data_IF_719081456950
#
_entry.id   IF_719081456950
#
_cell.length_a   1.000
_cell.length_b   1.000
_cell.length_c   1.000
_cell.angle_alpha   90.00
_cell.angle_beta   90.00
_cell.angle_gamma   90.00
#
_symmetry.space_group_name_H-M   'P 1'
#
loop_
_entity.id
_entity.type
_entity.pdbx_description
1 polymer ?
#
# COMPACT_ATOMS: atom_id res chain seq x y z
N UNK A 1 13.90 -8.79 -2.67
CA UNK A 1 15.20 -9.09 -3.72
C UNK A 1 15.63 -10.59 -3.30
N UNK A 2 16.04 -10.69 -2.22
CA UNK A 2 16.98 -11.82 -1.44
C UNK A 2 16.21 -13.52 -2.35
N UNK A 3 14.55 -13.53 -2.15
CA UNK A 3 13.97 -14.67 -2.16
C UNK A 3 14.14 -15.09 -3.94
N UNK A 4 14.74 -13.60 -5.11
CA UNK A 4 14.62 -13.51 -6.23
C UNK A 4 15.52 -14.64 -6.59
N UNK A 5 16.71 -13.66 -6.06
CA UNK A 5 17.63 -14.30 -6.50
C UNK A 5 18.33 -15.69 -5.84
N UNK A 6 17.96 -16.24 -4.74
CA UNK A 6 17.89 -17.64 -4.47
C UNK A 6 17.29 -18.41 -5.29
N UNK A 7 16.25 -18.03 -6.22
CA UNK A 7 15.02 -18.77 -7.39
C UNK A 7 16.19 -18.40 -8.38
N UNK A 8 16.73 -17.82 -8.92
CA UNK A 8 17.60 -17.03 -9.85
C UNK A 8 19.05 -18.24 -9.97
N UNK A 9 19.52 -18.63 -8.76
CA UNK A 9 20.63 -19.52 -8.11
C UNK A 9 19.67 -21.12 -8.66
N UNK A 10 19.23 -21.25 -8.02
CA UNK A 10 18.61 -22.51 -8.38
C UNK A 10 18.63 -23.14 -9.54
N UNK A 11 17.89 -21.96 -10.66
CA UNK A 11 17.33 -21.91 -12.02
C UNK A 11 18.52 -22.06 -12.55
N UNK A 12 19.64 -21.58 -12.52
CA UNK A 12 21.24 -21.59 -13.34
C UNK A 12 21.28 -22.62 -12.18
N UNK A 13 21.96 -23.25 -11.60
CA UNK A 13 21.95 -24.82 -11.11
C UNK A 13 21.13 -25.76 -11.68
N UNK A 14 20.20 -25.91 -12.07
CA UNK A 14 18.92 -26.83 -12.64
C UNK A 14 19.96 -26.79 -14.01
N UNK A 15 20.32 -26.06 -15.01
CA UNK A 15 20.72 -26.00 -16.04
C UNK A 15 22.30 -26.02 -16.21
N UNK A 16 22.83 -26.49 -14.94
CA UNK A 16 24.34 -26.85 -15.07
C UNK A 16 25.09 -25.69 -15.18
N UNK A 17 24.90 -23.87 -15.51
CA UNK A 17 25.68 -23.16 -15.34
C UNK A 17 26.82 -22.92 -14.59
N UNK A 18 27.62 -23.23 -14.66
CA UNK A 18 29.66 -23.50 -14.10
C UNK A 18 30.03 -21.81 -14.50
N UNK A 19 29.37 -20.59 -14.86
CA UNK A 19 30.43 -19.52 -15.24
C UNK A 19 30.36 -19.03 -13.88
N UNK A 20 31.06 -18.04 -13.46
CA UNK A 20 31.21 -17.10 -12.79
C UNK A 20 30.55 -15.72 -14.11
N UNK A 21 29.07 -15.46 -12.90
CA UNK A 21 28.57 -14.76 -13.87
C UNK A 21 27.40 -15.07 -14.57
N UNK A 22 26.59 -14.38 -15.68
CA UNK A 22 25.22 -14.49 -15.99
C UNK A 22 25.35 -14.61 -17.56
N UNK A 23 25.24 -15.32 -17.83
CA UNK A 23 25.45 -15.47 -19.90
C UNK A 23 24.30 -15.24 -20.42
N UNK A 24 24.20 -15.12 -21.29
CA UNK A 24 23.42 -14.58 -22.48
C UNK A 24 22.05 -15.12 -22.41
N UNK A 25 22.24 -16.36 -22.42
CA UNK A 25 21.78 -17.63 -23.20
C UNK A 25 20.69 -18.32 -21.28
N UNK A 26 21.61 -17.70 -20.39
CA UNK A 26 20.72 -18.05 -19.46
C UNK A 26 19.97 -16.66 -18.51
N UNK A 27 20.50 -15.41 -19.21
CA UNK A 27 19.39 -14.57 -19.23
C UNK A 27 18.12 -14.23 -19.81
N UNK A 28 18.37 -14.96 -20.72
CA UNK A 28 16.98 -14.86 -21.95
C UNK A 28 16.23 -15.78 -21.51
N UNK A 29 16.84 -16.82 -20.61
CA UNK A 29 16.02 -18.26 -20.32
C UNK A 29 14.92 -17.47 -19.35
N UNK A 30 15.88 -17.44 -18.55
CA UNK A 30 15.23 -16.34 -17.11
C UNK A 30 13.91 -15.72 -17.75
N UNK A 31 14.39 -14.58 -18.52
CA UNK A 31 13.64 -13.40 -19.03
C UNK A 31 12.06 -14.03 -19.36
N UNK A 32 12.21 -15.54 -19.78
CA UNK A 32 10.78 -15.75 -20.73
C UNK A 32 9.84 -15.86 -19.58
N UNK A 33 8.69 -15.93 -19.89
CA UNK A 33 7.13 -15.89 -18.84
C UNK A 33 7.15 -17.48 -18.67
N UNK A 34 6.94 -17.24 -17.21
CA UNK A 34 6.80 -18.54 -16.18
C UNK A 34 5.26 -18.51 -16.65
N UNK A 35 5.31 -19.99 -16.44
CA UNK A 35 3.18 -20.66 -16.69
C UNK A 35 3.05 -19.76 -15.06
N UNK A 36 1.46 -19.08 -15.48
CA UNK A 36 0.41 -18.71 -14.55
C UNK A 36 1.43 -17.11 -13.78
N UNK A 37 2.43 -16.77 -14.05
CA UNK A 37 3.43 -15.42 -13.92
C UNK A 37 2.63 -14.30 -14.54
N UNK A 38 2.40 -13.32 -13.67
CA UNK A 38 1.84 -12.08 -14.69
C UNK A 38 2.56 -11.24 -14.97
N UNK A 39 2.69 -10.21 -16.59
CA UNK A 39 3.63 -9.48 -16.79
C UNK A 39 4.23 -8.48 -15.69
N UNK A 40 3.39 -8.13 -14.48
CA UNK A 40 4.16 -7.15 -13.82
C UNK A 40 4.66 -7.97 -12.79
N UNK A 41 5.18 -8.95 -12.27
CA UNK A 41 6.13 -10.30 -11.98
C UNK A 41 6.78 -10.53 -12.50
N UNK A 42 6.93 -11.17 -14.00
CA UNK A 42 7.90 -11.27 -15.12
C UNK A 42 9.04 -9.72 -15.23
N UNK A 43 8.41 -8.53 -15.05
CA UNK A 43 8.97 -7.19 -15.20
C UNK A 43 9.63 -7.22 -14.28
N UNK A 44 9.46 -7.08 -12.97
CA UNK A 44 9.89 -6.74 -11.88
C UNK A 44 10.89 -8.06 -11.60
N UNK A 45 10.72 -9.29 -11.74
CA UNK A 45 11.70 -10.33 -11.59
C UNK A 45 12.96 -9.81 -12.67
N UNK A 46 12.93 -9.34 -14.12
CA UNK A 46 13.97 -8.94 -14.80
C UNK A 46 14.57 -7.59 -14.66
N UNK A 47 13.97 -6.65 -13.82
CA UNK A 47 14.06 -5.71 -13.22
C UNK A 47 15.04 -5.94 -12.24
N UNK A 48 15.12 -7.44 -11.17
CA UNK A 48 16.33 -7.79 -10.01
C UNK A 48 17.17 -8.51 -10.51
N UNK A 49 17.29 -8.89 -11.83
CA UNK A 49 18.05 -9.30 -12.55
C UNK A 49 19.00 -8.48 -13.43
N UNK A 50 18.45 -7.35 -13.86
CA UNK A 50 19.45 -6.40 -14.60
C UNK A 50 20.25 -6.00 -13.58
N UNK A 51 19.60 -5.56 -12.36
CA UNK A 51 20.48 -4.84 -10.98
C UNK A 51 21.41 -5.62 -10.19
N UNK A 52 21.17 -7.27 -10.77
CA UNK A 52 22.53 -8.09 -10.19
C UNK A 52 23.22 -7.81 -10.88
N UNK A 53 23.05 -8.00 -12.69
CA UNK A 53 24.29 -8.21 -13.42
C UNK A 53 25.24 -6.99 -13.51
N UNK A 54 23.98 -5.65 -13.77
CA UNK A 54 25.20 -5.20 -13.25
C UNK A 54 26.07 -4.46 -12.00
N UNK A 55 25.67 -5.26 -10.95
CA UNK A 55 26.35 -5.31 -9.62
C UNK A 55 27.54 -6.58 -10.24
N UNK A 56 27.48 -7.11 -10.44
CA UNK A 56 28.77 -8.61 -10.85
C UNK A 56 29.48 -7.81 -11.63
N UNK A 57 28.75 -6.82 -13.13
CA UNK A 57 30.24 -6.27 -14.12
C UNK A 57 30.92 -5.28 -13.49
N UNK A 58 30.34 -4.47 -12.07
CA UNK A 58 31.27 -3.55 -10.87
C UNK A 58 32.18 -4.00 -10.45
N UNK A 59 31.92 -5.40 -10.05
CA UNK A 59 33.17 -6.78 -9.56
C UNK A 59 33.57 -7.25 -9.99
N UNK A 60 33.69 -7.03 -11.50
CA UNK A 60 35.01 -7.42 -12.26
C UNK A 60 34.40 -8.59 -13.18
N UNK A 61 32.81 -9.63 -12.89
CA UNK A 61 32.31 -10.54 -13.86
C UNK A 61 31.75 -9.91 -14.99
N UNK A 62 32.08 -10.69 -16.23
CA UNK A 62 31.28 -11.07 -17.22
C UNK A 62 29.82 -11.20 -17.07
N UNK A 63 28.59 -10.38 -17.35
CA UNK A 63 27.67 -10.67 -16.89
C UNK A 63 26.30 -10.08 -18.01
N UNK A 64 25.89 -10.46 -19.01
CA UNK A 64 24.87 -9.87 -19.60
C UNK A 64 23.91 -9.33 -18.70
N UNK A 65 23.68 -7.99 -19.42
CA UNK A 65 22.86 -6.83 -18.72
C UNK A 65 21.28 -7.41 -19.41
N UNK A 66 20.11 -8.13 -19.11
CA UNK A 66 18.70 -7.91 -20.02
C UNK A 66 18.39 -6.99 -20.22
N UNK A 67 17.60 -6.60 -21.28
CA UNK A 67 17.14 -5.48 -22.00
C UNK A 67 15.15 -5.93 -21.32
N UNK A 68 15.16 -5.10 -20.72
CA UNK A 68 13.71 -4.91 -19.57
C UNK A 68 12.69 -4.63 -21.35
N UNK A 69 11.72 -5.61 -21.20
CA UNK A 69 10.30 -5.37 -21.76
C UNK A 69 9.61 -3.97 -21.77
N UNK A 70 8.98 -3.65 -22.92
CA UNK A 70 8.01 -2.78 -23.09
C UNK A 70 6.41 -3.13 -21.72
N UNK A 71 6.15 -2.30 -20.63
CA UNK A 71 6.19 -2.66 -19.88
C UNK A 71 4.94 -2.12 -19.07
N UNK A 72 3.86 -1.73 -19.45
CA UNK A 72 2.54 -0.51 -18.83
C UNK A 72 1.76 -1.58 -17.97
N UNK A 73 1.67 -1.39 -16.29
CA UNK A 73 0.75 -1.54 -15.46
C UNK A 73 -0.70 -0.99 -15.53
N UNK A 74 -1.62 -1.94 -16.08
CA UNK A 74 -2.81 -1.90 -16.26
C UNK A 74 -3.69 -1.59 -15.03
N UNK A 75 -3.11 -1.86 -13.96
CA UNK A 75 -3.63 -1.74 -12.65
C UNK A 75 -4.10 -0.68 -11.88
N UNK A 76 -6.03 -0.99 -11.56
CA UNK A 76 -6.21 0.34 -11.39
C UNK A 76 -6.96 -0.25 -9.91
N UNK A 77 -6.38 0.60 -8.97
CA UNK A 77 -6.77 0.27 -7.49
C UNK A 77 -8.38 0.45 -7.42
N UNK A 78 -8.70 -0.26 -6.35
CA UNK A 78 -10.52 -0.26 -5.98
C UNK A 78 -10.09 1.08 -5.20
N UNK A 79 -11.71 1.40 -5.47
CA UNK A 79 -11.77 2.56 -4.38
C UNK A 79 -13.14 2.22 -3.76
N UNK A 80 -12.79 2.32 -2.31
CA UNK A 80 -14.44 2.21 -1.64
C UNK A 80 -15.46 3.01 -1.45
N UNK A 81 -16.39 3.02 -2.28
CA UNK A 81 -18.00 4.04 -1.68
C UNK A 81 -18.05 3.69 -0.24
N UNK A 82 -18.91 5.05 0.28
CA UNK A 82 -19.22 5.19 1.34
C UNK A 82 -20.23 3.87 1.97
N UNK A 83 -21.13 3.51 1.32
CA UNK A 83 -21.66 2.62 1.56
C UNK A 83 -21.29 1.21 2.02
N UNK A 84 -19.83 1.08 1.18
CA UNK A 84 -18.88 -0.43 1.95
C UNK A 84 -18.23 -0.17 2.15
N UNK A 85 -17.54 1.01 3.06
CA UNK A 85 -17.42 1.48 4.10
C UNK A 85 -17.85 1.45 5.38
N UNK A 86 -19.34 1.72 5.26
CA UNK A 86 -20.12 1.40 6.60
C UNK A 86 -20.26 -0.11 6.65
N UNK A 87 -20.29 -0.61 5.53
CA UNK A 87 -20.50 -2.21 6.04
C UNK A 87 -19.73 -2.82 6.40
N UNK A 88 -18.28 -2.77 5.95
CA UNK A 88 -16.81 -2.41 6.51
C UNK A 88 -16.96 -2.92 7.71
N UNK A 89 -16.94 -1.44 8.12
CA UNK A 89 -17.30 -1.21 9.60
C UNK A 89 -17.81 -1.65 10.27
N UNK A 90 -19.13 -2.15 10.06
CA UNK A 90 -19.79 -2.82 10.97
C UNK A 90 -19.61 -4.49 11.02
N UNK A 91 -19.29 -5.14 10.11
CA UNK A 91 -18.67 -6.41 10.18
C UNK A 91 -17.14 -6.38 10.83
N UNK A 92 -16.36 -5.41 10.88
CA UNK A 92 -15.32 -5.39 11.67
C UNK A 92 -16.02 -5.27 13.06
N UNK A 93 -16.50 -4.23 13.77
CA UNK A 93 -17.16 -4.01 14.75
C UNK A 93 -17.96 -5.67 15.41
N UNK A 94 -19.04 -6.50 14.60
CA UNK A 94 -19.17 -7.48 15.14
C UNK A 94 -18.31 -8.36 15.16
N UNK A 95 -17.07 -8.97 14.73
CA UNK A 95 -15.83 -9.66 14.51
C UNK A 95 -15.31 -9.30 16.22
N UNK A 96 -15.44 -7.84 16.59
CA UNK A 96 -14.99 -7.87 18.03
C UNK A 96 -15.81 -8.58 18.73
N UNK A 97 -17.16 -9.28 18.58
CA UNK A 97 -17.94 -9.38 19.47
C UNK A 97 -17.06 -11.19 20.07
N UNK A 98 -16.16 -11.62 19.41
CA UNK A 98 -16.38 -13.48 19.72
C UNK A 98 -15.43 -13.54 20.32
N UNK A 99 -14.68 -13.13 21.44
CA UNK A 99 -13.76 -12.60 22.19
C UNK A 99 -12.75 -13.68 22.86
N UNK A 100 -13.16 -15.13 22.31
CA UNK A 100 -12.33 -16.41 23.06
C UNK A 100 -10.86 -16.97 22.77
N UNK A 101 -10.18 -16.43 21.78
CA UNK A 101 -9.19 -17.01 20.93
C UNK A 101 -7.97 -15.96 21.56
N UNK A 102 -6.94 -16.89 22.33
CA UNK A 102 -6.07 -16.45 22.47
C UNK A 102 -5.26 -15.50 22.01
N UNK A 103 -5.12 -16.46 20.70
CA UNK A 103 -3.90 -15.92 19.25
C UNK A 103 -4.74 -15.14 18.52
N UNK A 104 -6.35 -14.26 18.92
CA UNK A 104 -6.98 -13.47 17.64
C UNK A 104 -6.23 -12.25 17.60
N UNK A 105 -5.67 -11.81 16.48
CA UNK A 105 -5.57 -10.45 16.27
C UNK A 105 -7.27 -9.99 16.10
N UNK A 106 -8.46 -10.18 16.23
CA UNK A 106 -9.61 -10.07 16.02
C UNK A 106 -9.93 -8.29 16.54
N UNK A 107 -9.31 -8.45 17.51
CA UNK A 107 -9.42 -7.32 19.05
C UNK A 107 -9.35 -5.91 18.43
N UNK A 108 -7.83 -6.07 17.61
CA UNK A 108 -7.45 -4.90 17.05
C UNK A 108 -8.12 -4.47 16.00
N UNK A 109 -8.90 -5.16 15.24
CA UNK A 109 -9.67 -4.87 13.54
C UNK A 109 -10.20 -3.45 13.72
N UNK A 110 -11.08 -3.58 14.48
CA UNK A 110 -11.72 -2.30 14.37
C UNK A 110 -11.12 -0.96 14.31
N UNK A 111 -10.46 -0.93 15.00
CA UNK A 111 -9.15 0.79 15.65
C UNK A 111 -8.72 0.28 14.42
N UNK A 112 -7.62 -1.01 13.92
CA UNK A 112 -6.79 -0.48 13.07
C UNK A 112 -7.64 -0.81 11.48
N UNK A 113 -8.72 -0.93 10.93
CA UNK A 113 -8.96 -0.46 9.68
C UNK A 113 -9.73 0.46 9.66
N UNK A 114 -9.91 1.36 10.77
CA UNK A 114 -10.27 2.61 10.78
C UNK A 114 -9.16 3.45 11.00
N UNK A 115 -8.37 3.38 11.29
CA UNK A 115 -6.90 3.76 11.34
C UNK A 115 -6.08 3.76 10.07
N UNK A 116 -6.11 3.02 9.27
CA UNK A 116 -6.11 2.78 7.75
C UNK A 116 -6.96 3.64 6.73
N UNK A 117 -7.79 3.10 6.73
CA UNK A 117 -8.70 4.42 6.10
C UNK A 117 -8.87 5.98 6.77
N UNK A 118 -8.46 6.60 7.40
CA UNK A 118 -8.91 7.22 8.40
C UNK A 118 -7.09 8.19 7.47
N UNK A 119 -6.33 7.26 7.90
CA UNK A 119 -4.46 8.32 7.61
C UNK A 119 -4.34 7.64 6.22
N UNK A 120 -4.40 6.66 5.75
CA UNK A 120 -3.94 6.36 4.56
C UNK A 120 -2.85 5.53 5.03
N UNK A 121 -2.21 5.43 5.74
CA UNK A 121 -0.62 4.62 5.85
C UNK A 121 -0.93 3.50 5.78
N UNK A 122 0.76 2.94 5.24
CA UNK A 122 0.51 1.15 4.84
C UNK A 122 0.74 0.71 6.01
N UNK A 123 -0.44 -1.00 5.61
CA UNK A 123 -0.49 -2.00 6.32
C UNK A 123 0.90 -2.21 7.70
N UNK A 124 2.17 -2.37 6.89
CA UNK A 124 3.55 -2.05 7.20
C UNK A 124 3.59 -1.61 8.48
N UNK A 125 3.72 -0.30 8.25
CA UNK A 125 4.05 1.26 9.16
C UNK A 125 2.38 1.08 10.36
N UNK A 126 1.21 0.53 10.58
CA UNK A 126 0.50 0.87 11.17
C UNK A 126 1.03 -0.24 12.34
N UNK A 127 1.11 -1.78 11.68
CA UNK A 127 1.85 -3.08 12.41
C UNK A 127 2.99 -2.53 13.21
N UNK A 128 3.57 -1.52 13.21
CA UNK A 128 4.56 -1.41 13.63
C UNK A 128 4.69 -0.04 14.82
N UNK A 129 3.69 0.47 14.80
CA UNK A 129 3.56 1.36 15.79
C UNK A 129 3.69 1.00 16.61
N UNK A 130 4.11 2.03 17.70
CA UNK A 130 4.32 1.77 19.38
C UNK A 130 3.44 2.52 20.15
N UNK A 131 3.15 2.17 21.08
CA UNK A 131 2.55 3.04 22.25
C UNK A 131 3.08 4.52 22.33
N UNK A 132 4.01 4.83 22.33
CA UNK A 132 4.96 6.08 22.32
C UNK A 132 5.02 6.93 20.87
N UNK A 133 5.06 5.95 19.72
CA UNK A 133 3.94 6.93 18.72
C UNK A 133 2.98 8.09 18.34
N UNK A 134 1.60 7.45 19.56
CA UNK A 134 0.94 7.88 18.80
C UNK A 134 0.81 9.43 19.95
N UNK A 135 1.01 10.41 19.95
CA UNK A 135 0.78 11.80 20.46
C UNK A 135 -1.02 11.84 20.64
N UNK A 136 -1.16 11.61 21.51
CA UNK A 136 -3.17 11.96 21.90
C UNK A 136 -3.21 13.52 22.12
N UNK A 137 -2.37 13.90 22.34
CA UNK A 137 -2.34 15.48 23.16
C UNK A 137 -2.56 16.13 21.89
N UNK A 138 -1.10 16.18 20.99
CA UNK A 138 -1.45 16.78 19.47
C UNK A 138 -2.24 16.15 18.34
N UNK A 139 -2.94 15.17 18.28
CA UNK A 139 -3.53 14.34 17.53
C UNK A 139 -3.09 13.92 16.34
N UNK A 140 -1.67 13.19 16.50
CA UNK A 140 -0.65 12.84 15.30
C UNK A 140 -0.46 11.42 15.94
N UNK A 141 0.51 10.66 14.65
CA UNK A 141 0.92 9.90 14.78
C UNK A 141 2.72 9.90 14.46
N UNK A 142 3.92 9.80 14.73
CA UNK A 142 5.02 9.32 14.23
C UNK A 142 5.52 7.90 13.91
N UNK A 143 5.27 8.09 12.27
CA UNK A 143 6.00 6.64 11.89
C UNK A 143 7.37 6.92 11.54
N UNK A 144 8.14 5.36 12.00
CA UNK A 144 9.45 5.50 11.67
C UNK A 144 9.91 4.87 10.90
N UNK A 145 11.14 5.35 10.71
CA UNK A 145 11.51 4.18 9.70
C UNK A 145 11.19 3.85 8.11
N UNK A 146 10.40 4.72 8.04
CA UNK A 146 9.31 4.83 6.26
C UNK A 146 10.29 4.16 5.36
N UNK A 147 9.38 4.06 4.25
CA UNK A 147 9.92 3.15 3.07
C UNK A 147 11.37 3.80 2.36
N UNK A 148 11.06 5.18 2.83
CA UNK A 148 12.50 5.85 2.26
C UNK A 148 13.11 6.07 3.51
N UNK A 149 13.41 5.68 4.27
CA UNK A 149 14.33 5.43 5.43
C UNK A 149 13.73 7.50 6.30
N UNK A 150 12.74 7.52 6.05
CA UNK A 150 12.23 8.91 7.16
C UNK A 150 11.19 8.99 7.70
N UNK A 151 11.16 9.38 9.16
CA UNK A 151 10.01 9.39 9.93
C UNK A 151 9.42 10.66 9.27
N UNK A 152 8.20 10.52 9.77
CA UNK A 152 7.39 11.29 9.14
C UNK A 152 5.55 11.76 10.46
N UNK A 153 5.19 12.72 10.29
CA UNK A 153 3.91 12.64 11.11
C UNK A 153 3.08 12.67 10.20
N UNK A 154 1.72 11.51 11.34
CA UNK A 154 0.79 11.62 10.98
C UNK A 154 -0.79 11.99 11.01
N UNK A 155 -1.65 13.54 10.93
CA UNK A 155 -2.26 13.96 12.18
C UNK A 155 -3.53 12.86 11.91
N UNK A 156 -4.22 12.75 12.86
CA UNK A 156 -5.24 11.99 13.27
C UNK A 156 -6.58 13.03 13.76
N UNK A 157 -7.74 12.69 12.61
CA UNK A 157 -8.87 13.46 12.90
C UNK A 157 -9.29 13.17 14.74
N UNK A 158 -10.06 13.99 15.44
CA UNK A 158 -10.48 14.03 16.77
C UNK A 158 -11.31 12.48 16.89
N UNK A 159 -12.06 12.29 16.01
CA UNK A 159 -12.87 10.78 16.20
C UNK A 159 -12.11 10.03 15.93
N UNK A 160 -11.34 9.61 15.38
CA UNK A 160 -9.95 8.85 14.81
C UNK A 160 -9.20 8.56 16.40
N UNK A 161 -8.57 9.56 16.97
CA UNK A 161 -8.15 9.74 18.26
C UNK A 161 -8.75 9.15 19.10
N UNK A 162 -10.19 9.11 19.22
CA UNK A 162 -11.00 9.00 20.12
C UNK A 162 -11.03 7.28 20.29
N UNK A 163 -11.09 6.93 18.93
CA UNK A 163 -11.28 5.52 18.78
C UNK A 163 -9.82 4.80 18.54
N UNK A 164 -8.97 5.42 18.93
CA UNK A 164 -7.62 4.89 19.16
C UNK A 164 -7.50 5.31 20.85
N UNK A 165 -7.60 5.84 21.87
CA UNK A 165 -7.84 6.19 23.41
C UNK A 165 -8.65 4.74 23.66
N UNK A 166 -10.31 4.57 22.90
CA UNK A 166 -11.14 3.93 23.49
C UNK A 166 -10.57 2.48 23.03
N UNK A 167 -9.99 2.28 22.17
CA UNK A 167 -8.60 0.66 21.94
C UNK A 167 -7.48 0.70 22.65
N UNK A 168 -6.96 1.57 23.16
CA UNK A 168 -5.64 1.85 24.71
C UNK A 168 -6.98 1.18 26.15
N UNK A 169 -8.05 1.98 26.14
CA UNK A 169 -8.72 1.43 27.40
C UNK A 169 -8.91 -0.14 27.46
N UNK A 170 -9.15 -0.64 26.17
CA UNK A 170 -9.80 -1.79 26.14
C UNK A 170 -8.56 -2.90 26.47
N UNK A 171 -7.37 -2.57 25.33
CA UNK A 171 -6.04 -3.48 26.22
C UNK A 171 -5.82 -3.26 27.79
N UNK A 172 -5.91 -2.31 28.19
CA UNK A 172 -5.60 -2.23 29.74
C UNK A 172 -7.37 -2.97 30.27
N UNK A 173 -8.19 -2.87 30.04
CA UNK A 173 -8.95 -3.86 30.74
C UNK A 173 -9.03 -5.19 30.11
N UNK A 174 -8.49 -5.75 29.14
CA UNK A 174 -7.95 -7.39 28.80
C UNK A 174 -6.74 -7.97 29.35
N UNK A 175 -5.85 -6.55 30.32
CA UNK A 175 -4.35 -7.07 31.06
C UNK A 175 -3.33 -6.97 29.95
N UNK A 176 -3.62 -6.38 28.85
CA UNK A 176 -2.82 -6.28 27.79
C UNK A 176 -1.67 -4.88 28.08
N UNK A 177 -0.63 -5.18 27.36
CA UNK A 177 0.46 -4.11 27.90
C UNK A 177 0.38 -3.09 27.19
N UNK A 178 0.36 -2.11 27.59
CA UNK A 178 0.54 -0.59 27.43
C UNK A 178 1.99 0.68 27.43
N UNK A 179 2.66 -0.13 27.93
CA UNK A 179 4.03 -0.10 27.97
C UNK A 179 4.64 1.04 26.56
N UNK A 180 5.38 2.06 26.19
CA UNK A 180 5.43 3.03 25.69
C UNK A 180 6.19 2.19 24.42
N UNK A 181 7.29 1.64 24.81
CA UNK A 181 7.82 0.92 23.39
C UNK A 181 7.24 -0.30 23.45
N UNK A 182 6.00 -1.04 23.52
CA UNK A 182 5.22 -2.19 23.20
C UNK A 182 4.45 -1.70 21.96
N UNK A 183 4.40 -2.53 21.06
CA UNK A 183 3.54 -2.20 19.94
C UNK A 183 1.84 -2.04 19.92
N UNK A 184 1.57 -1.00 19.49
CA UNK A 184 0.13 -0.64 19.78
C UNK A 184 -0.66 -1.45 19.06
N UNK A 185 -1.07 -2.13 18.10
CA UNK A 185 -2.03 -3.27 17.53
C UNK A 185 -0.77 -4.91 17.79
N UNK A 186 -1.77 -5.29 18.86
CA UNK A 186 -1.42 -6.89 19.43
C UNK A 186 -2.44 -7.92 19.14
N UNK A 187 -1.97 -9.21 19.61
CA UNK A 187 -3.26 -9.88 19.35
C UNK A 187 -3.24 -9.95 20.80
N UNK A 188 -4.47 -10.96 21.33
CA UNK A 188 -5.05 -11.07 22.45
C UNK A 188 -3.47 -11.66 23.82
N UNK A 189 -2.65 -12.33 23.02
CA UNK A 189 -1.76 -12.22 23.74
C UNK A 189 -0.65 -11.82 24.01
N UNK A 190 -1.20 -10.29 23.72
CA UNK A 190 -0.02 -9.26 23.22
C UNK A 190 1.33 -9.90 22.41
N UNK A 191 1.00 -10.53 21.49
CA UNK A 191 2.04 -11.03 20.85
C UNK A 191 1.87 -9.78 19.55
N UNK A 192 2.96 -9.89 18.11
CA UNK A 192 2.92 -9.12 17.02
C UNK A 192 1.56 -9.34 16.27
N UNK A 193 1.48 -8.91 15.24
CA UNK A 193 0.32 -8.78 14.45
C UNK A 193 1.25 -9.10 12.57
N UNK A 194 0.79 -10.09 11.94
CA UNK A 194 1.25 -10.20 10.58
C UNK A 194 0.59 -9.54 9.52
N UNK A 195 0.95 -8.45 8.53
CA UNK A 195 0.13 -8.15 7.24
C UNK A 195 -0.42 -9.09 7.10
N UNK A 196 0.08 -10.32 6.61
CA UNK A 196 -0.91 -11.47 5.95
C UNK A 196 -2.09 -12.08 7.12
N UNK A 197 -2.15 -12.17 8.57
CA UNK A 197 -2.63 -12.36 9.54
C UNK A 197 -4.40 -10.88 9.24
N UNK A 198 -3.74 -9.82 8.84
CA UNK A 198 -4.69 -8.69 9.13
C UNK A 198 -5.52 -8.75 7.67
N UNK A 199 -4.33 -9.46 6.50
CA UNK A 199 -5.62 -9.23 4.95
C UNK A 199 -6.24 -10.45 4.88
N UNK A 200 -5.93 -11.78 5.81
CA UNK A 200 -6.77 -12.74 5.61
C UNK A 200 -8.54 -12.51 6.70
N UNK A 201 -7.82 -11.56 7.62
CA UNK A 201 -9.05 -11.57 8.05
C UNK A 201 -10.14 -9.91 7.60
N UNK A 202 -9.30 -9.08 6.95
CA UNK A 202 -9.92 -8.49 6.19
C UNK A 202 -10.67 -9.07 4.94
N UNK A 203 -10.29 -9.92 4.66
CA UNK A 203 -10.69 -10.71 3.43
C UNK A 203 -12.47 -11.15 3.38
N UNK A 204 -12.03 -11.95 4.86
CA UNK A 204 -13.51 -12.56 5.32
C UNK A 204 -14.66 -11.12 5.72
N UNK A 205 -13.75 -10.31 5.99
CA UNK A 205 -14.66 -9.22 6.05
C UNK A 205 -15.66 -8.56 5.13
N UNK A 206 -14.75 -8.43 3.77
CA UNK A 206 -15.19 -8.55 2.57
C UNK A 206 -16.18 -9.33 1.97
N UNK A 207 -16.26 -10.51 2.52
CA UNK A 207 -17.26 -11.41 1.82
C UNK A 207 -18.85 -11.33 2.62
N UNK A 208 -18.36 -10.92 4.28
CA UNK A 208 -19.72 -10.94 4.96
C UNK A 208 -20.45 -9.28 4.76
N UNK A 209 -19.33 -8.74 4.32
CA UNK A 209 -19.58 -7.12 4.43
C UNK A 209 -20.58 -7.02 2.47
N UNK A 210 -20.60 -8.11 1.91
CA UNK A 210 -21.19 -8.40 0.45
C UNK A 210 -20.39 -7.99 -0.68
N UNK A 211 -19.04 -7.66 -0.40
CA UNK A 211 -18.44 -7.05 -1.21
C UNK A 211 -17.72 -8.22 -2.35
N UNK A 212 -17.84 -8.18 -3.65
CA UNK A 212 -17.36 -9.39 -4.31
C UNK A 212 -15.99 -9.21 -4.91
N UNK A 213 -15.58 -10.39 -4.72
CA UNK A 213 -14.06 -9.72 -6.01
C UNK A 213 -14.59 -10.70 -7.01
N UNK A 214 -13.80 -9.92 -8.20
CA UNK A 214 -14.38 -10.23 -9.22
C UNK A 214 -12.97 -11.96 -9.29
N UNK A 215 -13.92 -12.82 -10.57
CA UNK A 215 -13.34 -13.90 -10.37
C UNK A 215 -11.70 -14.09 -10.95
N UNK A 216 -10.91 -13.00 -11.42
CA UNK A 216 -9.82 -12.64 -11.86
C UNK A 216 -8.83 -12.18 -10.41
N UNK A 217 -9.14 -12.40 -9.38
CA UNK A 217 -8.55 -12.16 -8.34
C UNK A 217 -8.17 -10.44 -8.73
N UNK A 218 -8.67 -9.79 -9.09
CA UNK A 218 -8.63 -8.10 -9.42
C UNK A 218 -9.69 -7.65 -8.59
N UNK A 219 -9.58 -7.43 -7.33
CA UNK A 219 -10.72 -7.51 -6.66
C UNK A 219 -10.71 -6.44 -4.82
N UNK A 220 -11.59 -5.68 -4.16
CA UNK A 220 -11.48 -5.19 -3.17
C UNK A 220 -10.16 -5.45 -2.48
N UNK A 221 -8.91 -4.92 -1.71
CA UNK A 221 -7.65 -5.43 -0.92
C UNK A 221 -7.46 -4.25 0.01
N UNK A 222 -6.81 -5.03 1.27
CA UNK A 222 -7.07 -4.24 2.11
C UNK A 222 -5.39 -3.14 1.80
N UNK A 223 -4.88 -2.86 0.80
CA UNK A 223 -4.12 -1.88 0.62
C UNK A 223 -5.19 -0.79 -0.62
N UNK A 224 -6.17 -0.96 -0.61
CA UNK A 224 -7.21 -0.40 -1.20
C UNK A 224 -7.67 0.87 -0.46
N UNK A 225 -7.66 0.55 1.16
CA UNK A 225 -8.22 1.98 2.03
C UNK A 225 -7.68 2.62 1.58
N UNK A 226 -6.32 2.42 1.52
CA UNK A 226 -4.91 4.13 1.49
C UNK A 226 -5.14 3.97 -0.22
N UNK A 227 -5.43 3.51 -0.84
CA UNK A 227 -5.67 4.45 -2.31
C UNK A 227 -7.35 4.77 -2.26
N UNK A 228 -8.24 4.65 -1.64
CA UNK A 228 -9.50 5.42 -1.22
C UNK A 228 -9.09 6.70 -0.25
N UNK A 229 -8.21 6.59 0.07
CA UNK A 229 -7.87 7.64 1.30
C UNK A 229 -7.75 8.87 0.30
N UNK A 230 -6.42 8.50 -0.33
CA UNK A 230 -6.13 8.98 -1.25
C UNK A 230 -7.24 9.94 -2.09
N UNK A 231 -7.33 9.49 -3.07
CA UNK A 231 -8.67 9.67 -4.08
C UNK A 231 -9.77 10.40 -3.10
N UNK A 232 -10.18 10.55 -2.03
CA UNK A 232 -11.05 11.86 -0.73
C UNK A 232 -10.41 12.35 -0.93
N UNK A 233 -9.27 12.37 -0.13
CA UNK A 233 -8.67 13.33 0.19
C UNK A 233 -7.77 14.03 -0.95
N UNK A 234 -7.78 13.72 -1.96
CA UNK A 234 -7.69 14.65 -3.42
C UNK A 234 -9.18 15.85 -3.92
N UNK A 235 -9.99 15.08 -3.76
CA UNK A 235 -11.19 15.64 -3.91
C UNK A 235 -11.56 16.73 -3.12
N UNK A 236 -11.77 16.04 -1.52
CA UNK A 236 -11.69 17.28 -0.91
C UNK A 236 -11.35 18.45 -0.84
N UNK A 237 -9.80 18.47 -1.12
CA UNK A 237 -8.58 19.32 -1.24
C UNK A 237 -8.74 20.18 -2.28
N UNK A 238 -9.36 19.71 -3.80
CA UNK A 238 -9.74 20.36 -4.79
C UNK A 238 -10.86 20.92 -4.35
N UNK A 239 -12.41 20.55 -3.88
CA UNK A 239 -13.39 21.27 -3.34
C UNK A 239 -13.11 22.46 -3.01
N UNK A 240 -12.35 22.61 -1.93
CA UNK A 240 -12.12 23.60 -1.37
C UNK A 240 -10.84 24.35 -1.66
N UNK A 241 -10.95 25.03 -3.07
CA UNK A 241 -10.68 25.44 -3.81
C UNK A 241 -9.05 25.27 -3.92
N UNK A 242 -8.25 24.71 -3.48
CA UNK A 242 -7.04 24.04 -3.81
C UNK A 242 -6.59 23.77 -5.20
N UNK A 243 -5.55 24.58 -5.76
CA UNK A 243 -4.32 24.33 -6.92
C UNK A 243 -4.50 22.81 -7.28
N UNK A 244 -4.49 22.04 -8.04
CA UNK A 244 -4.19 21.00 -8.20
C UNK A 244 -2.64 20.54 -7.97
N UNK A 245 -2.12 21.21 -8.71
CA UNK A 245 -0.49 20.99 -8.02
C UNK A 245 0.13 21.00 -6.92
N UNK A 246 -0.66 22.20 -6.41
CA UNK A 246 -0.42 21.95 -4.45
C UNK A 246 -0.89 20.82 -3.61
N UNK A 247 -2.18 20.41 -4.13
CA UNK A 247 -3.15 19.28 -3.84
C UNK A 247 -2.26 18.00 -4.41
N UNK A 248 -1.38 17.89 -5.29
CA UNK A 248 -0.31 16.47 -5.08
C UNK A 248 0.63 16.84 -4.73
N UNK A 249 1.74 17.69 -4.19
CA UNK A 249 2.66 17.82 -3.31
C UNK A 249 2.54 17.50 -2.28
N UNK A 250 0.80 18.17 -1.63
CA UNK A 250 0.62 17.77 -0.31
C UNK A 250 0.79 15.85 -0.26
N UNK A 251 -0.51 15.99 -0.59
CA UNK A 251 -0.60 14.11 -1.14
C UNK A 251 0.91 13.45 -1.39
N UNK A 252 1.35 13.76 -2.21
CA UNK A 252 2.83 13.11 -2.30
C UNK A 252 3.46 13.29 -0.76
N UNK A 253 3.64 14.42 -0.14
CA UNK A 253 4.70 14.29 0.98
C UNK A 253 3.75 13.31 1.66
N UNK A 254 2.67 14.44 1.88
CA UNK A 254 2.03 12.83 3.34
C UNK A 254 2.29 11.55 2.97
N UNK A 255 1.90 11.22 1.89
CA UNK A 255 1.92 9.80 1.76
C UNK A 255 3.29 8.77 1.49
N UNK A 256 4.27 10.13 1.38
CA UNK A 256 5.83 9.36 1.67
C UNK A 256 5.88 8.31 0.28
N UNK A 257 5.38 9.26 -0.77
CA UNK A 257 6.25 8.72 -2.18
C UNK A 257 7.16 9.28 -2.61
N UNK A 258 7.92 8.52 -3.37
CA UNK A 258 9.23 9.10 -4.09
C UNK A 258 9.11 10.24 -5.51
N UNK A 259 8.05 9.68 -6.04
CA UNK A 259 8.24 10.27 -7.16
C UNK A 259 6.41 11.08 -7.36
N UNK A 260 6.61 12.12 -8.14
CA UNK A 260 5.34 12.74 -8.82
C UNK A 260 4.51 11.29 -9.75
N UNK A 261 4.63 10.38 -10.00
CA UNK A 261 4.75 9.70 -11.10
C UNK A 261 3.81 8.62 -9.93
N UNK A 262 4.21 8.07 -9.15
CA UNK A 262 3.32 7.50 -7.78
C UNK A 262 2.20 8.20 -7.50
N UNK A 263 1.73 9.75 -7.25
CA UNK A 263 0.94 10.28 -7.24
C UNK A 263 0.06 10.52 -8.47
N UNK A 264 0.56 10.42 -9.64
CA UNK A 264 -0.51 10.80 -10.81
C UNK A 264 -1.32 10.00 -11.26
N UNK A 265 -0.96 8.71 -10.79
CA UNK A 265 -2.16 7.38 -11.01
C UNK A 265 -4.08 7.57 -10.69
N UNK A 266 -3.77 8.58 -9.44
CA UNK A 266 -4.64 9.41 -8.50
C UNK A 266 -5.14 10.50 -9.29
N UNK A 267 -4.67 11.46 -10.12
CA UNK A 267 -5.00 11.78 -10.87
C UNK A 267 -6.17 11.83 -11.47
N UNK A 268 -5.63 10.53 -12.48
CA UNK A 268 -6.34 9.66 -13.67
C UNK A 268 -7.28 9.26 -13.32
N UNK A 269 -7.01 8.89 -11.62
CA UNK A 269 -8.71 7.69 -11.05
C UNK A 269 -9.63 8.86 -10.91
N UNK A 270 -9.21 9.87 -10.79
CA UNK A 270 -9.79 11.09 -10.14
C UNK A 270 -10.44 11.84 -11.45
N UNK A 271 -10.13 12.01 -12.76
CA UNK A 271 -10.22 12.64 -13.52
C UNK A 271 -11.93 11.65 -14.91
N UNK A 272 -11.39 10.10 -13.80
CA UNK A 272 -12.40 9.57 -14.59
C UNK A 272 -13.45 8.90 -13.80
N UNK A 273 -13.53 9.13 -12.06
CA UNK A 273 -14.51 9.04 -11.38
C UNK A 273 -15.34 10.43 -10.95
N UNK A 274 -14.49 11.47 -11.19
CA UNK A 274 -15.04 12.71 -10.86
C UNK A 274 -15.03 13.62 -11.59
N UNK A 275 -15.43 13.77 -12.97
CA UNK A 275 -15.24 14.26 -14.32
C UNK A 275 -15.18 16.01 -13.96
N UNK A 276 -16.37 16.05 -13.31
CA UNK A 276 -16.51 17.56 -12.64
C UNK A 276 -15.96 18.88 -11.81
N UNK A 277 -15.02 17.73 -11.08
CA UNK A 277 -14.21 18.31 -10.09
C UNK A 277 -12.67 18.95 -11.22
N UNK A 278 -12.59 18.08 -11.95
CA UNK A 278 -11.28 18.26 -13.18
C UNK A 278 -12.22 19.28 -13.88
N UNK A 279 -12.74 19.61 -14.55
CA UNK A 279 -13.74 20.29 -15.18
C UNK A 279 -13.44 22.02 -14.51
N UNK A 280 -14.40 21.80 -12.92
CA UNK A 280 -14.18 23.03 -12.27
C UNK A 280 -12.58 23.67 -11.94
N UNK A 281 -11.53 22.90 -11.73
CA UNK A 281 -9.99 23.14 -11.51
C UNK A 281 -9.72 24.15 -12.67
N UNK A 282 -10.06 23.15 -13.95
CA UNK A 282 -9.26 23.31 -15.45
C UNK A 282 -9.87 24.84 -16.08
N UNK A 283 -11.68 25.48 -15.64
CA UNK A 283 -12.59 26.55 -15.57
C UNK A 283 -11.56 27.40 -14.45
N UNK A 284 -11.03 27.12 -13.49
CA UNK A 284 -10.35 28.22 -12.86
C UNK A 284 -9.18 28.49 -12.58
N UNK A 285 -8.29 27.89 -13.80
CA UNK A 285 -6.96 27.97 -13.65
C UNK A 285 -6.47 27.91 -15.14
N UNK A 286 -7.36 28.44 -16.43
CA UNK A 286 -7.00 28.76 -17.44
C UNK A 286 -6.08 27.81 -18.06
N UNK A 287 -7.02 26.64 -18.75
CA UNK A 287 -6.49 25.87 -19.63
C UNK A 287 -4.52 25.15 -18.98
N UNK A 288 -4.67 24.20 -17.75
CA UNK A 288 -3.49 23.84 -17.18
C UNK A 288 -3.14 22.60 -17.91
N UNK A 289 -4.38 21.68 -18.64
CA UNK A 289 -4.18 20.46 -19.36
C UNK A 289 -3.94 20.96 -20.76
N UNK A 290 -3.44 20.52 -21.62
CA UNK A 290 -2.89 20.17 -22.75
C UNK A 290 -4.67 20.03 -23.54
N UNK A 291 -5.01 20.70 -24.33
CA UNK A 291 -6.34 20.25 -25.27
C UNK A 291 -5.36 18.98 -26.23
N UNK A 292 -6.07 17.55 -25.64
CA UNK A 292 -5.67 16.60 -26.72
C UNK A 292 -6.15 16.24 -27.86
N UNK A 293 -7.00 17.60 -28.06
CA UNK A 293 -6.70 17.70 -29.87
C UNK A 293 -5.69 17.89 -30.84
N UNK A 294 -4.81 18.88 -29.39
CA UNK A 294 -3.36 19.48 -30.68
C UNK A 294 -2.70 18.22 -30.45
N UNK A 295 -2.33 17.25 -30.46
CA UNK A 295 -1.63 16.33 -30.10
C UNK A 295 -1.64 15.38 -30.98
N UNK A 296 -2.20 15.58 -32.06
CA UNK A 296 -2.28 14.69 -33.26
C UNK A 296 -1.48 15.04 -34.43
N UNK A 297 -0.81 15.29 -34.26
CA UNK A 297 0.24 15.88 -36.05
C UNK A 297 1.71 15.34 -35.75
#
# INVERSE_FOLDING_TARGET
MECLLKRFDKFANDRNEKVLGISKDLADAWCCKFPGESEDNRYYRIIILRGFSSFLQTIGYDSYIPILPKHQSNFVPYIYTPDEMERIFKECDRINAYHHVINSARFSIPCLIRLLYGTGIRIGEAIKLKHCDIDFKNECLLLRECKNGKDRYVPLSPSLALICRDYVTKKQKFGLSINPENYFFVKCNDTSISSKTISNIFNHILERAAIVRNENRKGPRLHDLRHTFCVNSFVQLCESGKDIHNVMLILMTYMGHQSIAATNKYVRIVETMFPEIVRQVDMTHNHIFPNMDEMTD
#
